data_IF_209035333900
#
_entry.id   IF_209035333900
#
_cell.length_a   1.000
_cell.length_b   1.000
_cell.length_c   1.000
_cell.angle_alpha   90.00
_cell.angle_beta   90.00
_cell.angle_gamma   90.00
#
_symmetry.space_group_name_H-M   'P 1'
#
loop_
_entity.id
_entity.type
_entity.pdbx_description
1 polymer ?
#
# COMPACT_ATOMS: atom_id res chain seq x y z
N UNK A 1 -8.82 -10.50 1.24
CA UNK A 1 -7.91 -10.94 0.22
C UNK A 1 -6.62 -10.75 0.04
N UNK A 2 -5.68 -11.42 -0.37
CA UNK A 2 -3.95 -11.31 -0.44
C UNK A 2 -3.60 -11.20 -1.74
N UNK A 3 -2.94 -9.75 -2.49
CA UNK A 3 -2.60 -10.48 -3.80
C UNK A 3 -0.87 -10.36 -3.61
N UNK A 4 -0.44 -11.04 -4.70
CA UNK A 4 0.59 -11.27 -4.33
C UNK A 4 1.71 -10.54 -5.68
N UNK A 5 2.91 -10.18 -5.44
CA UNK A 5 3.79 -9.72 -6.10
C UNK A 5 3.75 -9.91 -7.67
N UNK A 6 3.44 -11.53 -7.88
CA UNK A 6 3.17 -11.83 -9.76
C UNK A 6 1.51 -11.15 -10.13
N UNK A 7 0.79 -10.86 -9.37
CA UNK A 7 -0.52 -9.79 -9.79
C UNK A 7 -1.56 -10.93 -9.77
N UNK A 8 -1.37 -12.20 -8.55
CA UNK A 8 -2.84 -13.02 -8.40
C UNK A 8 -3.14 -12.90 -7.11
N UNK A 9 -4.35 -13.24 -6.82
CA UNK A 9 -5.40 -12.69 -5.41
C UNK A 9 -5.79 -13.89 -5.60
N UNK A 10 -5.76 -14.08 -3.75
CA UNK A 10 -5.88 -15.34 -3.08
C UNK A 10 -7.28 -14.63 -2.17
N UNK A 11 -8.31 -15.64 -1.95
CA UNK A 11 -9.35 -15.10 -0.70
C UNK A 11 -9.46 -16.32 0.05
N UNK A 12 -9.56 -15.91 1.35
CA UNK A 12 -9.72 -16.86 2.30
C UNK A 12 -10.37 -16.25 3.63
N UNK A 13 -11.05 -16.88 4.30
CA UNK A 13 -11.87 -16.06 5.30
C UNK A 13 -11.62 -16.41 6.70
N UNK A 14 -11.11 -14.81 7.36
CA UNK A 14 -10.70 -15.11 8.46
C UNK A 14 -10.45 -15.45 10.20
N UNK A 15 -11.55 -16.26 9.63
CA UNK A 15 -11.66 -17.63 10.94
C UNK A 15 -10.75 -18.85 10.33
N UNK A 16 -10.49 -18.74 9.07
CA UNK A 16 -9.08 -20.35 8.86
C UNK A 16 -7.83 -19.79 9.25
N UNK A 17 -7.18 -18.76 10.01
CA UNK A 17 -6.39 -17.64 10.37
C UNK A 17 -6.22 -18.12 11.94
N UNK A 18 -5.29 -19.13 12.12
CA UNK A 18 -5.50 -19.36 13.35
C UNK A 18 -4.85 -18.60 13.99
N UNK A 19 -5.32 -18.13 15.49
CA UNK A 19 -4.78 -17.03 16.57
C UNK A 19 -3.89 -17.83 17.20
N UNK A 20 -3.15 -17.09 17.42
CA UNK A 20 -1.80 -17.25 17.79
C UNK A 20 -1.16 -16.21 18.89
N UNK A 21 0.22 -16.57 19.91
CA UNK A 21 0.02 -15.36 20.50
C UNK A 21 1.08 -14.65 20.22
N UNK A 22 1.21 -13.12 20.83
CA UNK A 22 2.41 -12.41 20.33
C UNK A 22 3.56 -12.92 20.47
N UNK A 23 3.84 -13.62 20.92
CA UNK A 23 5.35 -14.13 21.47
C UNK A 23 5.49 -15.99 20.52
N UNK A 24 4.71 -16.05 19.90
CA UNK A 24 4.60 -17.68 18.88
C UNK A 24 5.01 -17.30 18.11
N UNK A 25 6.25 -18.09 17.59
CA UNK A 25 6.96 -18.04 16.13
C UNK A 25 6.21 -18.20 14.61
N UNK A 26 4.36 -18.08 14.92
CA UNK A 26 3.69 -17.82 13.71
C UNK A 26 4.23 -19.15 12.52
N UNK A 27 3.42 -19.28 12.27
CA UNK A 27 3.43 -19.96 10.83
C UNK A 27 3.21 -19.50 9.03
N UNK A 28 4.20 -20.21 8.36
CA UNK A 28 4.63 -19.78 7.40
C UNK A 28 2.95 -19.67 6.75
N UNK A 29 2.66 -18.44 5.77
CA UNK A 29 1.67 -18.10 5.15
C UNK A 29 1.30 -19.36 4.04
N UNK A 30 2.76 -19.93 3.01
CA UNK A 30 2.30 -21.26 2.38
C UNK A 30 1.84 -22.17 2.90
N UNK A 31 1.44 -22.13 4.42
CA UNK A 31 0.49 -23.15 4.71
C UNK A 31 -0.95 -23.00 4.59
N UNK A 32 -1.61 -21.59 4.33
CA UNK A 32 -2.58 -21.31 4.45
C UNK A 32 -3.14 -21.06 3.21
N UNK A 33 -1.84 -20.41 2.00
CA UNK A 33 -2.53 -20.01 0.49
C UNK A 33 -1.29 -21.00 -0.10
N UNK A 34 -2.43 -21.52 -1.38
CA UNK A 34 -1.49 -21.79 -2.63
C UNK A 34 -0.53 -21.08 -3.26
N UNK A 35 0.07 -20.42 -2.60
CA UNK A 35 1.43 -19.75 -3.07
C UNK A 35 1.97 -20.46 -4.32
N UNK A 36 2.64 -19.90 -5.16
CA UNK A 36 3.63 -20.46 -6.43
C UNK A 36 4.96 -19.81 -5.60
N UNK A 37 5.91 -20.55 -6.41
CA UNK A 37 7.08 -20.58 -5.99
C UNK A 37 8.13 -19.00 -5.35
N UNK A 38 7.79 -18.81 -6.50
CA UNK A 38 8.20 -17.20 -6.63
C UNK A 38 6.95 -16.03 -5.82
N UNK A 39 5.80 -16.01 -5.50
CA UNK A 39 5.03 -15.63 -4.88
C UNK A 39 5.28 -15.16 -3.59
N UNK A 40 5.20 -13.48 -3.06
CA UNK A 40 5.41 -12.66 -1.94
C UNK A 40 3.87 -11.98 -1.88
N UNK A 41 3.21 -11.88 -0.98
CA UNK A 41 2.41 -11.01 -0.67
C UNK A 41 2.81 -9.47 -0.08
N UNK A 42 1.93 -9.01 -1.41
CA UNK A 42 2.03 -7.60 -1.65
C UNK A 42 0.80 -6.58 -0.86
N UNK A 43 -0.15 -7.10 -1.43
CA UNK A 43 -1.34 -6.26 -0.26
C UNK A 43 -2.21 -7.36 0.17
N UNK A 44 -2.86 -6.49 1.39
CA UNK A 44 -4.41 -7.85 2.15
C UNK A 44 -4.90 -6.68 1.70
N UNK A 45 -6.45 -7.08 1.78
CA UNK A 45 -7.24 -6.45 1.84
C UNK A 45 -8.43 -7.04 2.43
N UNK A 46 -8.97 -6.31 3.95
CA UNK A 46 -9.91 -6.96 4.84
C UNK A 46 -11.47 -6.64 3.87
N UNK A 47 -12.00 -7.77 3.59
CA UNK A 47 -13.28 -7.19 3.02
C UNK A 47 -14.49 -7.63 4.50
N UNK A 48 -15.67 -6.55 4.60
CA UNK A 48 -16.38 -7.06 5.44
C UNK A 48 -17.00 -8.20 5.02
N UNK A 49 -17.69 -9.20 5.51
CA UNK A 49 -19.06 -10.16 4.86
C UNK A 49 -20.34 -9.43 4.66
N UNK A 50 -20.95 -8.85 3.85
CA UNK A 50 -22.09 -8.50 3.77
C UNK A 50 -23.32 -9.17 3.34
N UNK A 51 -24.67 -8.95 3.74
CA UNK A 51 -25.65 -10.55 3.17
C UNK A 51 -26.45 -9.21 3.19
N UNK A 52 -27.63 -9.67 1.99
CA UNK A 52 -28.74 -9.10 2.04
C UNK A 52 -29.75 -9.41 2.83
N UNK A 53 -31.10 -8.81 2.74
CA UNK A 53 -31.90 -9.34 3.50
C UNK A 53 -32.78 -10.37 3.58
N UNK A 54 -32.51 -11.67 2.61
CA UNK A 54 -32.25 -13.34 3.07
C UNK A 54 -31.42 -13.58 2.94
N UNK A 55 -30.06 -13.43 3.72
CA UNK A 55 -29.35 -13.84 4.02
C UNK A 55 -27.83 -14.32 3.18
N UNK A 56 -28.12 -13.82 2.18
CA UNK A 56 -27.48 -14.25 1.14
C UNK A 56 -25.85 -13.44 0.88
N UNK A 57 -25.03 -13.86 0.73
CA UNK A 57 -23.66 -13.24 0.79
C UNK A 57 -23.48 -12.10 -0.71
N UNK A 58 -23.24 -11.18 -0.73
CA UNK A 58 -23.45 -10.00 -1.38
C UNK A 58 -22.32 -9.01 -1.21
N UNK A 59 -21.19 -9.78 -0.13
CA UNK A 59 -19.91 -9.46 -0.46
C UNK A 59 -19.04 -8.78 -1.83
N UNK A 60 -19.45 -9.71 -2.66
CA UNK A 60 -18.55 -9.08 -3.90
C UNK A 60 -19.74 -8.74 -5.23
N UNK A 61 -21.16 -8.72 -4.69
CA UNK A 61 -21.87 -8.08 -5.43
C UNK A 61 -21.59 -6.77 -6.65
N UNK A 62 -22.36 -6.46 -7.63
CA UNK A 62 -22.40 -5.23 -8.50
C UNK A 62 -22.66 -3.77 -7.39
N UNK A 63 -21.67 -2.77 -7.51
CA UNK A 63 -21.65 -2.07 -6.36
C UNK A 63 -20.82 -2.15 -5.54
N UNK A 64 -20.47 -3.18 -5.34
CA UNK A 64 -19.22 -3.59 -4.10
C UNK A 64 -18.44 -2.65 -3.84
N UNK A 65 -18.16 -1.80 -4.98
CA UNK A 65 -16.69 -1.29 -4.99
C UNK A 65 -15.50 -1.71 -5.85
N UNK A 66 -14.00 -1.09 -5.67
CA UNK A 66 -13.31 -1.70 -6.85
C UNK A 66 -12.14 -1.81 -5.80
N UNK A 67 -11.41 -2.38 -6.64
CA UNK A 67 -9.72 -2.63 -6.17
C UNK A 67 -8.74 -1.38 -7.08
N UNK A 68 -8.43 -0.91 -6.55
CA UNK A 68 -7.51 -0.40 -7.53
C UNK A 68 -6.08 -0.51 -6.90
N UNK A 69 -5.51 -1.04 -8.54
CA UNK A 69 -3.83 -1.58 -8.06
C UNK A 69 -2.71 -0.65 -8.60
N UNK A 70 -1.35 -0.46 -7.71
CA UNK A 70 -0.60 0.27 -8.43
C UNK A 70 0.92 -1.11 -8.62
N UNK A 71 1.77 -0.73 -9.74
CA UNK A 71 2.89 -1.58 -10.54
C UNK A 71 4.18 -0.98 -9.48
N UNK A 72 5.35 -1.54 -9.96
CA UNK A 72 6.41 -1.24 -9.71
C UNK A 72 7.25 -0.08 -10.78
N UNK A 73 6.20 -0.34 -11.68
CA UNK A 73 6.77 0.57 -13.11
C UNK A 73 6.03 2.19 -13.19
N UNK A 74 4.62 2.29 -12.36
CA UNK A 74 3.64 3.26 -11.81
C UNK A 74 2.35 3.27 -13.07
N UNK A 75 2.65 1.37 -13.41
CA UNK A 75 1.35 1.35 -13.85
C UNK A 75 -0.03 1.02 -13.03
N UNK A 76 -1.61 1.59 -13.26
CA UNK A 76 -2.69 1.47 -12.06
C UNK A 76 -3.59 0.92 -12.84
N UNK A 77 -4.48 0.32 -12.19
CA UNK A 77 -5.46 -0.52 -12.68
C UNK A 77 -6.47 -0.69 -11.71
N UNK A 78 -8.12 0.20 -12.54
CA UNK A 78 -9.57 -0.41 -11.25
C UNK A 78 -10.13 -1.41 -11.90
N UNK A 79 -10.34 -2.37 -11.22
CA UNK A 79 -11.40 -3.15 -11.35
C UNK A 79 -12.34 -3.80 -10.25
N UNK A 80 -14.10 -4.10 -10.93
CA UNK A 80 -14.69 -3.85 -10.11
C UNK A 80 -14.49 -5.15 -8.80
N UNK A 81 -15.01 -4.86 -7.47
CA UNK A 81 -14.76 -6.28 -6.75
C UNK A 81 -15.53 -7.05 -7.17
N UNK A 82 -16.80 -7.64 -8.05
CA UNK A 82 -17.55 -8.19 -8.24
C UNK A 82 -16.75 -9.16 -9.15
N UNK A 83 -16.27 -8.76 -9.79
CA UNK A 83 -15.16 -9.79 -10.52
C UNK A 83 -13.99 -10.43 -9.53
N UNK A 84 -14.16 -10.60 -8.70
CA UNK A 84 -13.28 -11.63 -7.75
C UNK A 84 -14.56 -12.58 -7.06
N UNK A 85 -15.58 -12.60 -7.20
CA UNK A 85 -16.74 -13.25 -6.89
C UNK A 85 -16.49 -14.97 -7.10
N UNK A 86 -15.55 -14.73 -8.64
CA UNK A 86 -15.57 -16.45 -8.34
C UNK A 86 -14.38 -17.08 -8.53
N UNK A 87 -13.74 -16.48 -6.83
CA UNK A 87 -12.39 -17.03 -6.50
C UNK A 87 -11.76 -18.40 -6.30
N UNK A 88 -10.81 -18.70 -6.34
CA UNK A 88 -11.05 -20.30 -6.37
C UNK A 88 -9.47 -20.24 -5.18
N UNK A 89 -9.21 -21.80 -4.46
CA UNK A 89 -8.13 -21.61 -3.89
C UNK A 89 -7.02 -21.74 -4.35
N UNK A 90 -6.71 -21.84 -5.53
CA UNK A 90 -5.21 -21.69 -6.06
C UNK A 90 -4.97 -20.58 -6.90
N UNK A 91 -5.98 -19.86 -6.12
CA UNK A 91 -5.78 -18.09 -6.36
C UNK A 91 -5.96 -18.31 -8.37
N UNK A 92 -6.67 -16.72 -8.39
CA UNK A 92 -6.94 -16.42 -9.80
C UNK A 92 -5.84 -15.08 -10.19
N UNK A 93 -5.82 -14.64 -11.22
CA UNK A 93 -4.99 -13.76 -12.19
C UNK A 93 -5.82 -12.68 -11.54
N UNK A 94 -5.48 -11.33 -10.79
CA UNK A 94 -6.05 -9.84 -10.39
C UNK A 94 -5.86 -8.90 -11.31
N UNK A 95 -4.39 -8.58 -12.09
CA UNK A 95 -3.77 -7.81 -12.92
C UNK A 95 -2.55 -8.74 -13.81
N UNK A 96 -2.50 -8.36 -15.32
CA UNK A 96 -1.53 -8.62 -15.52
C UNK A 96 -0.14 -7.96 -15.88
N UNK A 97 0.68 -8.77 -15.25
CA UNK A 97 2.19 -7.72 -15.24
C UNK A 97 2.95 -8.00 -16.94
N UNK A 98 3.62 -6.80 -16.74
CA UNK A 98 4.79 -6.97 -17.93
C UNK A 98 5.76 -7.81 -17.29
N UNK A 99 7.22 -7.94 -18.22
CA UNK A 99 7.82 -8.42 -17.61
C UNK A 99 9.04 -7.56 -16.91
N UNK A 100 8.99 -8.24 -15.59
CA UNK A 100 10.42 -7.43 -14.35
C UNK A 100 9.21 -6.32 -13.63
N UNK A 101 7.77 -6.22 -14.30
CA UNK A 101 7.25 -5.78 -12.99
C UNK A 101 6.88 -6.17 -11.95
N UNK A 102 6.35 -5.81 -11.32
CA UNK A 102 5.41 -6.08 -10.27
C UNK A 102 4.69 -5.23 -9.20
N UNK A 103 3.39 -6.61 -8.97
CA UNK A 103 2.41 -5.05 -7.95
C UNK A 103 3.28 -4.92 -6.78
N UNK A 104 3.08 -3.60 -6.57
CA UNK A 104 3.12 -3.35 -5.37
C UNK A 104 2.03 -2.95 -4.39
N UNK A 105 1.00 -2.40 -4.57
CA UNK A 105 -0.21 -2.23 -3.47
C UNK A 105 -1.75 -2.88 -4.20
N UNK A 106 -2.57 -2.72 -3.63
CA UNK A 106 -3.91 -2.70 -4.44
C UNK A 106 -4.86 -2.01 -2.66
N UNK A 107 -5.54 -1.27 -3.27
CA UNK A 107 -6.29 -0.53 -2.16
C UNK A 107 -7.93 -0.94 -2.79
N UNK A 108 -9.03 -0.99 -1.81
CA UNK A 108 -10.54 -0.47 -2.04
C UNK A 108 -10.95 0.46 -2.25
N UNK A 109 -11.54 0.69 -3.14
CA UNK A 109 -12.03 2.69 -3.56
C UNK A 109 -13.91 1.99 -3.65
N UNK A 110 -14.22 3.43 -3.58
CA UNK A 110 -16.07 3.40 -3.72
C UNK A 110 -16.13 3.73 -5.24
N UNK A 111 -15.26 3.97 -6.25
CA UNK A 111 -15.12 4.97 -7.43
C UNK A 111 -15.18 6.14 -7.57
N UNK A 112 -15.38 7.11 -6.71
CA UNK A 112 -14.90 8.54 -6.71
C UNK A 112 -14.03 9.01 -5.88
N UNK A 113 -12.86 7.99 -5.05
CA UNK A 113 -12.04 8.41 -4.20
C UNK A 113 -10.91 9.34 -5.14
N UNK A 114 -9.92 9.87 -4.23
CA UNK A 114 -8.98 10.10 -5.01
C UNK A 114 -7.49 9.57 -4.22
N UNK A 115 -6.49 9.20 -5.63
CA UNK A 115 -5.45 8.14 -5.31
C UNK A 115 -4.11 8.99 -5.56
N UNK A 116 -3.41 8.30 -4.22
CA UNK A 116 -1.90 9.06 -4.56
C UNK A 116 -0.74 7.50 -5.18
N UNK A 117 0.07 8.14 -5.44
CA UNK A 117 1.02 7.44 -6.00
C UNK A 117 2.47 7.78 -5.48
N UNK A 118 3.44 6.92 -4.95
CA UNK A 118 4.84 7.78 -4.06
C UNK A 118 5.74 6.46 -4.52
N UNK A 119 6.74 7.30 -4.87
CA UNK A 119 7.65 6.75 -6.05
C UNK A 119 8.91 6.61 -4.77
N UNK A 120 9.87 6.09 -5.03
CA UNK A 120 11.33 5.76 -4.20
C UNK A 120 12.11 6.94 -4.21
N UNK A 121 12.12 7.66 -5.47
CA UNK A 121 12.79 8.93 -5.32
C UNK A 121 11.95 10.57 -4.42
N UNK A 122 11.20 9.85 -4.18
CA UNK A 122 10.22 10.61 -3.10
C UNK A 122 9.52 11.77 -4.23
N UNK A 123 9.38 11.43 -5.18
CA UNK A 123 8.20 11.92 -5.96
C UNK A 123 6.19 11.20 -5.66
N UNK A 124 5.40 12.40 -5.79
CA UNK A 124 4.53 11.74 -5.78
C UNK A 124 3.29 12.67 -6.60
N UNK A 125 2.13 11.56 -7.11
CA UNK A 125 0.81 12.65 -7.82
C UNK A 125 -0.36 11.98 -7.43
N UNK A 126 -1.16 12.51 -7.06
CA UNK A 126 -2.77 12.72 -6.14
C UNK A 126 -3.76 13.07 -8.14
N UNK A 127 -4.21 12.28 -7.91
CA UNK A 127 -5.46 11.97 -9.25
C UNK A 127 -6.90 11.69 -8.78
N UNK A 128 -7.81 12.00 -9.53
CA UNK A 128 -9.00 11.44 -9.29
C UNK A 128 -9.76 9.95 -9.24
N UNK A 129 -9.58 9.23 -8.70
CA UNK A 129 -10.24 7.95 -9.33
C UNK A 129 -11.04 7.51 -10.45
N UNK A 130 -11.71 8.68 -10.78
CA UNK A 130 -12.69 8.70 -12.17
C UNK A 130 -11.56 8.40 -13.52
N UNK A 131 -10.67 9.04 -13.71
CA UNK A 131 -9.47 8.89 -14.33
C UNK A 131 -9.22 7.69 -14.62
N UNK A 132 -9.77 6.63 -14.13
CA UNK A 132 -9.36 4.95 -14.26
C UNK A 132 -11.31 4.78 -14.65
N UNK A 133 -10.33 3.88 -15.96
CA UNK A 133 -12.07 3.21 -16.63
C UNK A 133 -11.63 2.09 -15.69
N UNK A 134 -12.72 1.51 -15.18
CA UNK A 134 -12.96 0.37 -14.96
C UNK A 134 -12.61 -0.96 -15.81
N UNK A 135 -11.84 -1.78 -15.78
CA UNK A 135 -11.38 -2.87 -16.25
C UNK A 135 -11.24 -4.91 -16.05
N UNK A 136 -11.55 -5.50 -16.56
CA UNK A 136 -11.25 -6.51 -16.24
C UNK A 136 -10.33 -7.29 -15.73
N UNK A 137 -10.23 -8.30 -15.12
CA UNK A 137 -8.73 -8.54 -13.99
C UNK A 137 -7.57 -9.38 -15.42
N UNK A 138 -7.90 -9.45 -16.08
CA UNK A 138 -6.69 -9.78 -17.16
C UNK A 138 -6.91 -8.94 -18.22
N UNK A 139 -6.42 -7.34 -17.32
CA UNK A 139 -5.83 -6.39 -18.43
C UNK A 139 -4.33 -6.34 -17.13
N UNK A 140 -3.47 -5.25 -17.85
CA UNK A 140 -2.53 -4.91 -17.60
C UNK A 140 -2.98 -3.30 -16.95
N UNK A 141 -3.59 -2.50 -17.29
CA UNK A 141 -3.90 -1.14 -16.73
C UNK A 141 -3.35 -0.42 -17.87
N UNK A 142 -3.35 1.35 -16.96
CA UNK A 142 -2.92 2.26 -17.71
C UNK A 142 -1.73 3.28 -16.65
N UNK A 143 -1.28 4.21 -17.28
CA UNK A 143 -0.05 4.67 -16.61
C UNK A 143 -0.82 5.61 -15.82
N UNK A 144 0.20 5.63 -14.08
CA UNK A 144 -0.73 6.32 -13.15
C UNK A 144 0.28 7.31 -12.95
N UNK A 145 1.70 7.23 -12.59
CA UNK A 145 2.67 8.27 -12.78
C UNK A 145 3.70 7.74 -13.84
N UNK A 146 4.67 8.26 -13.98
CA UNK A 146 5.76 8.09 -14.91
C UNK A 146 6.85 8.12 -13.91
N UNK A 147 7.23 7.30 -13.48
CA UNK A 147 8.65 7.38 -12.50
C UNK A 147 10.46 7.83 -13.28
N UNK A 148 10.85 8.13 -12.90
CA UNK A 148 12.31 8.55 -13.44
C UNK A 148 13.11 7.40 -13.76
N UNK A 149 14.01 7.56 -14.43
CA UNK A 149 15.25 6.54 -14.70
C UNK A 149 15.75 5.98 -13.72
N UNK A 150 15.64 4.47 -12.99
CA UNK A 150 16.13 3.92 -11.86
C UNK A 150 14.70 4.44 -10.63
N UNK A 151 13.76 5.01 -10.56
CA UNK A 151 12.78 5.44 -9.94
C UNK A 151 11.85 4.60 -10.08
N UNK A 152 11.22 3.91 -9.19
CA UNK A 152 10.14 3.51 -9.51
C UNK A 152 8.73 3.59 -7.89
N UNK A 153 7.48 3.30 -8.00
CA UNK A 153 6.39 3.03 -7.05
C UNK A 153 6.68 2.48 -5.58
N UNK A 154 6.95 2.97 -4.81
CA UNK A 154 6.55 1.78 -3.55
C UNK A 154 5.33 1.44 -2.86
N UNK A 155 4.27 2.74 -3.26
CA UNK A 155 3.15 3.22 -2.32
C UNK A 155 2.54 3.91 -3.21
N UNK A 156 0.71 2.78 -3.06
CA UNK A 156 -0.49 3.62 -3.48
C UNK A 156 -1.06 3.76 -1.83
N UNK A 157 -1.44 5.11 -1.82
CA UNK A 157 -2.87 5.62 -1.00
C UNK A 157 -4.10 5.96 -1.44
N UNK A 158 -5.16 6.23 -0.78
CA UNK A 158 -6.39 6.28 -1.13
C UNK A 158 -6.56 7.77 -0.25
N UNK A 159 -7.02 9.05 -0.83
CA UNK A 159 -7.19 10.31 0.35
C UNK A 159 -8.15 10.14 0.95
N UNK A 160 -8.06 10.78 2.37
CA UNK A 160 -8.73 10.76 3.04
C UNK A 160 -8.49 12.01 3.59
N UNK A 161 -9.55 13.46 3.32
CA UNK A 161 -9.22 14.61 3.64
C UNK A 161 -9.22 14.63 4.99
N UNK A 162 -9.66 13.84 5.91
CA UNK A 162 -9.21 14.73 7.59
C UNK A 162 -7.81 13.73 8.06
N UNK A 163 -7.02 12.88 7.05
CA UNK A 163 -6.06 12.12 7.72
C UNK A 163 -4.77 12.98 7.02
N UNK A 164 -3.60 12.05 7.23
CA UNK A 164 -2.21 12.69 6.49
C UNK A 164 -1.41 11.38 6.07
N UNK A 165 -0.54 11.84 5.07
CA UNK A 165 0.02 10.96 4.49
C UNK A 165 1.46 10.75 5.06
N UNK A 166 1.81 9.92 5.90
CA UNK A 166 2.95 9.55 6.47
C UNK A 166 3.75 8.89 5.42
N UNK A 167 4.80 9.36 5.19
CA UNK A 167 5.85 8.71 4.57
C UNK A 167 7.23 8.19 4.98
N UNK A 168 8.12 7.06 5.12
CA UNK A 168 9.32 6.63 5.68
C UNK A 168 9.61 6.54 4.56
N UNK A 169 11.41 6.42 4.93
CA UNK A 169 12.26 6.52 4.34
C UNK A 169 13.88 5.27 4.79
N UNK A 170 14.31 4.66 4.31
CA UNK A 170 15.44 3.54 4.30
C UNK A 170 16.19 3.65 5.44
N UNK A 171 16.80 4.91 6.05
CA UNK A 171 17.40 5.41 7.37
C UNK A 171 16.30 5.76 8.63
N UNK A 172 15.42 5.11 8.23
CA UNK A 172 14.42 5.58 9.49
C UNK A 172 13.51 6.67 9.83
N UNK A 173 13.78 7.80 9.04
CA UNK A 173 13.44 8.90 8.77
C UNK A 173 11.72 8.76 8.44
N UNK A 174 11.10 9.84 8.94
CA UNK A 174 9.32 9.73 8.73
C UNK A 174 8.96 10.99 8.65
N UNK A 175 7.80 11.59 8.28
CA UNK A 175 7.13 12.55 8.15
C UNK A 175 5.70 12.71 8.01
N UNK A 176 4.58 13.06 8.41
CA UNK A 176 3.04 13.36 7.86
C UNK A 176 3.30 14.45 6.96
N UNK A 177 2.63 14.67 6.04
CA UNK A 177 1.94 15.65 5.53
C UNK A 177 0.42 15.48 5.04
N UNK A 178 -0.07 16.89 5.35
CA UNK A 178 -2.02 17.12 5.41
C UNK A 178 -1.75 17.02 3.16
N UNK A 179 -2.94 15.96 3.41
CA UNK A 179 -3.07 15.96 1.99
C UNK A 179 -3.86 17.52 0.70
N UNK A 180 -4.01 18.89 1.77
CA UNK A 180 -4.55 19.90 1.02
C UNK A 180 -2.48 20.34 0.62
N UNK A 181 -1.42 19.84 0.84
CA UNK A 181 -0.23 19.87 -0.25
C UNK A 181 -0.02 19.50 -1.40
N UNK A 182 -1.11 18.36 -1.42
CA UNK A 182 -0.98 17.41 -2.50
C UNK A 182 -2.13 17.88 -3.58
N UNK A 183 -1.40 18.89 -4.23
CA UNK A 183 -2.62 19.41 -5.62
C UNK A 183 -2.87 18.04 -6.44
N UNK A 184 -4.33 18.09 -6.78
CA UNK A 184 -4.89 17.24 -7.83
C UNK A 184 -4.29 17.16 -9.33
N UNK A 185 -4.20 16.60 -9.96
CA UNK A 185 -3.55 16.48 -11.20
C UNK A 185 -4.27 15.55 -12.12
N UNK A 186 -3.71 15.18 -13.60
CA UNK A 186 -3.95 14.50 -14.67
C UNK A 186 -3.03 12.97 -14.11
N UNK A 187 -3.49 12.06 -14.29
CA UNK A 187 -2.97 10.61 -14.11
C UNK A 187 -1.50 10.49 -15.23
N UNK A 188 -0.73 10.22 -14.63
CA UNK A 188 0.66 10.01 -16.04
C UNK A 188 1.55 10.75 -15.98
N UNK A 189 1.55 11.92 -15.22
CA UNK A 189 2.62 12.87 -15.22
C UNK A 189 3.55 12.03 -14.48
N UNK A 190 4.85 13.71 -14.21
CA UNK A 190 5.92 12.71 -13.05
C UNK A 190 5.86 13.02 -11.64
N UNK A 191 4.32 13.93 -11.48
CA UNK A 191 4.33 14.23 -9.93
C UNK A 191 5.03 15.78 -9.40
N UNK A 192 5.12 15.27 -8.11
CA UNK A 192 5.27 16.58 -7.78
C UNK A 192 6.05 16.30 -6.19
N UNK A 193 7.22 16.59 -5.89
CA UNK A 193 8.18 16.40 -4.53
C UNK A 193 7.27 16.07 -3.45
N UNK A 194 7.33 14.99 -2.99
CA UNK A 194 6.78 14.49 -1.56
C UNK A 194 7.77 14.49 -0.65
N UNK A 195 9.25 13.77 -0.65
CA UNK A 195 9.99 13.79 0.45
C UNK A 195 11.67 14.30 -0.33
N UNK A 196 12.45 15.28 0.50
CA UNK A 196 13.55 15.44 0.10
C UNK A 196 14.60 14.24 0.37
N UNK A 197 14.60 13.17 -0.66
CA UNK A 197 15.56 12.01 -0.44
C UNK A 197 17.16 12.86 -0.70
N UNK A 198 18.03 12.46 0.42
CA UNK A 198 18.93 12.70 0.74
C UNK A 198 20.27 11.58 1.59
N UNK A 199 21.21 11.60 1.36
CA UNK A 199 22.34 10.81 2.18
C UNK A 199 21.88 10.39 3.40
N UNK A 200 21.44 11.43 3.98
CA UNK A 200 20.84 11.31 5.71
C UNK A 200 19.81 10.63 5.56
N UNK A 201 18.70 10.69 4.62
CA UNK A 201 17.17 10.30 5.01
C UNK A 201 17.16 8.87 4.58
N UNK A 202 17.75 8.70 2.92
CA UNK A 202 17.89 7.21 2.42
C UNK A 202 16.60 8.03 1.32
N UNK A 203 15.99 6.71 0.52
CA UNK A 203 15.10 6.91 -0.43
C UNK A 203 13.80 6.43 0.28
N UNK A 204 12.53 6.99 -0.38
CA UNK A 204 11.62 6.74 0.13
C UNK A 204 11.21 5.00 0.31
N UNK A 205 10.57 3.98 1.27
CA UNK A 205 10.54 3.19 1.53
C UNK A 205 8.88 2.77 1.45
N UNK A 206 8.21 3.55 1.94
CA UNK A 206 6.90 3.50 2.58
C UNK A 206 6.05 4.47 2.59
N UNK A 207 4.22 4.54 1.87
CA UNK A 207 4.00 5.84 2.46
C UNK A 207 2.56 4.91 2.68
N UNK A 208 1.10 5.44 3.50
CA UNK A 208 0.70 5.26 4.38
C UNK A 208 -0.02 6.68 4.73
N UNK A 209 -1.85 6.26 4.63
CA UNK A 209 -2.82 7.21 5.20
C UNK A 209 -2.82 6.56 6.82
N UNK A 210 -2.62 7.93 7.44
CA UNK A 210 -2.56 8.01 9.01
C UNK A 210 -3.81 8.72 9.99
N UNK A 211 -4.40 8.56 10.65
CA UNK A 211 -5.15 9.41 11.82
C UNK A 211 -3.62 9.46 12.74
N UNK A 212 -4.18 10.95 13.83
CA UNK A 212 -3.52 10.99 15.10
C UNK A 212 -3.70 10.12 16.26
N UNK A 213 -4.43 9.50 15.88
CA UNK A 213 -5.11 7.78 17.16
C UNK A 213 -4.57 6.97 16.51
N UNK A 214 -3.96 7.00 15.24
CA UNK A 214 -3.75 5.54 14.83
C UNK A 214 -1.95 5.23 15.79
N UNK A 215 -1.42 3.43 15.29
CA UNK A 215 -0.43 3.32 16.15
C UNK A 215 0.58 2.55 14.63
N UNK A 216 1.66 3.19 14.41
CA UNK A 216 2.15 2.58 13.40
C UNK A 216 3.51 1.45 14.13
N UNK A 217 3.58 0.12 13.07
CA UNK A 217 4.59 -0.71 13.46
C UNK A 217 5.35 -0.35 12.01
N UNK A 218 6.84 -0.34 12.42
CA UNK A 218 7.97 -0.45 11.71
C UNK A 218 8.54 -1.62 12.17
N UNK A 219 9.25 -1.91 10.79
CA UNK A 219 9.97 -3.79 11.01
C UNK A 219 10.97 -3.21 9.94
N UNK A 220 12.13 -3.78 10.28
CA UNK A 220 13.45 -3.67 9.53
C UNK A 220 13.14 -5.08 8.96
N UNK A 221 14.26 -4.88 7.90
CA UNK A 221 14.61 -6.60 7.23
C UNK A 221 15.28 -7.11 8.02
N UNK A 222 16.11 -6.39 9.06
CA UNK A 222 16.64 -7.75 10.04
C UNK A 222 15.52 -8.43 11.40
N UNK A 223 14.28 -8.56 11.18
CA UNK A 223 12.71 -8.80 11.76
C UNK A 223 12.64 -8.07 13.28
N UNK A 224 13.59 -6.76 13.36
CA UNK A 224 13.30 -6.29 14.32
C UNK A 224 11.71 -5.25 14.16
N UNK A 225 11.27 -5.01 15.21
CA UNK A 225 9.66 -4.49 15.33
C UNK A 225 9.65 -3.23 15.88
N UNK A 226 8.98 -1.58 16.03
CA UNK A 226 9.18 -0.39 16.42
C UNK A 226 7.40 -0.59 16.62
N UNK A 227 6.69 -0.18 17.65
CA UNK A 227 5.63 0.40 17.57
C UNK A 227 5.50 1.55 18.54
N UNK A 228 5.18 2.65 17.20
CA UNK A 228 5.04 4.17 17.77
C UNK A 228 3.46 4.48 17.95
N UNK A 229 3.27 5.93 18.34
CA UNK A 229 1.91 6.41 17.99
C UNK A 229 2.09 7.42 16.89
N UNK A 230 1.06 7.93 15.79
CA UNK A 230 1.44 8.57 14.60
C UNK A 230 1.47 9.66 15.67
N UNK A 231 1.14 10.18 16.49
CA UNK A 231 0.73 11.63 17.01
C UNK A 231 2.31 12.02 17.51
N UNK A 232 3.13 11.58 17.67
CA UNK A 232 4.20 11.77 18.22
C UNK A 232 5.52 11.55 16.61
N UNK A 233 4.72 11.84 15.59
CA UNK A 233 5.78 12.17 14.45
C UNK A 233 5.13 13.55 14.02
N UNK A 234 5.63 14.56 13.51
CA UNK A 234 5.80 15.86 13.31
C UNK A 234 4.94 15.89 12.34
N UNK A 235 3.80 16.43 11.72
CA UNK A 235 3.21 17.24 10.36
C UNK A 235 3.87 18.25 10.29
N UNK A 236 4.79 18.39 8.41
CA UNK A 236 5.38 18.84 7.98
C UNK A 236 5.04 19.07 6.15
N UNK A 237 5.24 20.68 5.94
CA UNK A 237 4.96 20.90 4.69
C UNK A 237 5.44 19.92 3.53
N UNK A 238 5.22 19.33 2.46
CA UNK A 238 6.13 18.47 1.56
C UNK A 238 6.92 18.50 0.63
N UNK A 239 7.63 19.40 0.58
CA UNK A 239 8.92 19.63 0.50
C UNK A 239 9.89 19.88 1.41
N UNK A 240 9.29 19.91 2.37
CA UNK A 240 10.42 20.51 3.51
C UNK A 240 12.13 19.13 4.00
N UNK A 241 12.69 19.09 4.29
CA UNK A 241 13.64 18.27 4.50
C UNK A 241 12.46 17.32 5.91
N UNK A 242 13.05 15.95 5.84
CA UNK A 242 12.15 16.10 7.04
C UNK A 242 13.22 16.13 8.59
N UNK A 243 12.35 17.05 9.20
CA UNK A 243 12.99 17.29 10.20
C UNK A 243 13.10 16.28 11.01
N UNK A 244 14.20 15.92 11.48
CA UNK A 244 14.58 14.66 12.84
C UNK A 244 13.58 14.86 13.71
N UNK A 245 12.57 13.75 13.49
CA UNK A 245 12.60 13.04 14.74
C UNK A 245 12.71 11.70 13.84
N UNK A 246 13.97 10.68 14.38
CA UNK A 246 13.83 9.55 13.87
C UNK A 246 12.41 9.07 14.50
N UNK A 247 11.79 8.50 13.88
CA UNK A 247 10.91 7.03 13.72
C UNK A 247 11.17 6.42 14.69
N UNK A 248 11.60 6.61 16.40
CA UNK A 248 12.39 5.65 17.07
C UNK A 248 13.63 6.33 17.17
N UNK A 249 13.36 7.22 18.68
CA UNK A 249 14.50 7.43 19.26
C UNK A 249 15.11 6.39 19.61
N UNK A 250 14.39 5.28 20.52
CA UNK A 250 14.69 4.56 21.02
C UNK A 250 15.54 3.62 19.98
N UNK A 251 15.76 3.57 19.09
CA UNK A 251 15.84 2.17 18.11
C UNK A 251 17.73 3.06 18.07
N UNK A 252 18.18 4.28 18.13
CA UNK A 252 19.93 4.64 18.17
C UNK A 252 20.67 4.02 19.54
N UNK A 253 20.08 3.93 20.77
CA UNK A 253 20.55 3.61 21.57
C UNK A 253 20.95 2.02 21.91
N UNK A 254 19.90 1.07 20.85
CA UNK A 254 20.18 -0.16 20.74
C UNK A 254 21.15 -0.55 19.17
N UNK A 255 21.79 0.38 19.47
CA UNK A 255 21.96 0.09 17.32
C UNK A 255 23.15 0.67 17.42
N UNK A 256 24.21 0.13 18.57
CA UNK A 256 25.96 0.69 19.01
C UNK A 256 26.40 -0.99 18.91
N UNK A 257 26.99 -1.22 17.97
CA UNK A 257 27.65 -2.91 17.29
C UNK A 257 28.88 -3.08 18.67
N UNK A 258 28.70 -2.31 19.71
CA UNK A 258 29.93 -2.45 20.94
C UNK A 258 29.21 -2.26 22.03
N UNK A 259 28.72 -3.34 22.60
CA UNK A 259 28.21 -3.80 23.56
C UNK A 259 27.95 -4.96 24.05
#
# INVERSE_FOLDING_TARGET
>A
MFFTNTGRVYVDRVYEIDEAARSAQGRNIKNLLDLQPEEAIAAILRLERRVDEKGNDITFAEGSGNVVFATKDGTVKKTSLNDFANYRKAGIIAINLEEGNSLVNAELTSGADEIVLVTHDGMSIRFPEEDLRTQGRNTIGVRGIRPRAGDYVVALAIVDPQKTLLVASENGLGKRTSFDEYRTQGRGGTGIKTMNCTDKTGKVVSATVVSDEDELMLMTTAGQSVRIKVATVRETGRATRSEERRVGKECRSRWSPYH
#
